data_IF_658073151307
#
_entry.id   IF_658073151307
#
_cell.length_a   1.000
_cell.length_b   1.000
_cell.length_c   1.000
_cell.angle_alpha   90.00
_cell.angle_beta   90.00
_cell.angle_gamma   90.00
#
_symmetry.space_group_name_H-M   'P 1'
#
loop_
_entity.id
_entity.type
_entity.pdbx_description
1 polymer ?
#
# COMPACT_ATOMS: atom_id res chain seq x y z
N UNK A 1 -5.66 14.56 1.38
CA UNK A 1 -6.61 13.74 2.41
C UNK A 1 -7.46 13.24 2.18
N UNK A 2 -7.92 12.45 1.74
CA UNK A 2 -9.84 12.06 1.16
C UNK A 2 -10.32 11.61 2.35
N UNK A 3 -11.52 12.34 2.53
CA UNK A 3 -12.55 12.77 3.56
C UNK A 3 -13.78 11.52 3.38
N UNK A 4 -14.01 10.95 3.04
CA UNK A 4 -15.00 9.64 2.96
C UNK A 4 -16.40 10.28 3.54
N UNK A 5 -17.45 10.43 2.74
CA UNK A 5 -18.62 11.24 3.59
C UNK A 5 -19.60 10.32 4.49
N UNK A 6 -19.32 8.76 3.44
CA UNK A 6 -20.55 8.33 3.59
C UNK A 6 -19.96 6.63 3.67
N UNK A 7 -20.23 5.68 4.11
CA UNK A 7 -19.87 4.17 4.81
C UNK A 7 -20.24 3.84 3.00
N UNK A 8 -20.86 3.96 2.09
CA UNK A 8 -20.99 3.66 0.68
C UNK A 8 -20.05 3.91 -0.26
N UNK A 9 -19.34 5.30 0.24
CA UNK A 9 -18.35 6.09 -0.33
C UNK A 9 -16.95 5.30 0.00
N UNK A 10 -16.76 4.77 1.05
CA UNK A 10 -15.68 4.01 1.57
C UNK A 10 -15.51 2.34 1.10
N UNK A 11 -16.84 1.91 0.74
CA UNK A 11 -16.95 0.66 0.26
C UNK A 11 -16.89 0.77 -0.96
N UNK A 12 -17.12 1.78 -1.86
CA UNK A 12 -16.93 2.04 -3.41
C UNK A 12 -15.56 2.02 -3.82
N UNK A 13 -14.50 2.87 -2.73
CA UNK A 13 -13.47 2.95 -3.06
C UNK A 13 -12.14 1.91 -2.55
N UNK A 14 -12.43 1.03 -1.33
CA UNK A 14 -11.66 0.09 -1.17
C UNK A 14 -12.36 -1.08 -2.06
N UNK A 15 -12.68 -1.47 -2.87
CA UNK A 15 -13.66 -2.57 -3.78
C UNK A 15 -12.79 -3.42 -4.23
N UNK A 16 -11.04 -3.35 -4.07
CA UNK A 16 -10.05 -4.74 -3.69
C UNK A 16 -9.20 -4.52 -2.94
N UNK A 17 -8.45 -5.43 -3.02
CA UNK A 17 -7.13 -5.46 -1.85
C UNK A 17 -5.88 -4.69 -2.41
N UNK A 18 -5.89 -4.50 -4.17
CA UNK A 18 -4.72 -3.40 -4.72
C UNK A 18 -5.02 -2.00 -4.32
N UNK A 19 -6.18 -1.77 -4.09
CA UNK A 19 -6.38 -0.22 -3.95
C UNK A 19 -6.03 0.11 -2.08
N UNK A 20 -6.40 -0.97 -1.32
CA UNK A 20 -6.43 -0.44 0.33
C UNK A 20 -4.96 -0.82 -0.15
N UNK A 21 -3.89 -1.28 -0.41
CA UNK A 21 -2.69 -1.12 -0.53
C UNK A 21 -1.96 -0.07 -0.96
N UNK A 22 -2.50 0.15 -1.85
CA UNK A 22 -1.50 1.65 -2.75
C UNK A 22 -2.08 2.98 -1.89
N UNK A 23 -3.14 2.82 -1.06
CA UNK A 23 -3.91 3.53 -0.63
C UNK A 23 -2.97 3.62 0.83
N UNK A 24 -2.80 2.77 1.33
CA UNK A 24 -2.28 2.59 2.52
C UNK A 24 -0.32 3.22 2.20
N UNK A 25 0.40 2.13 1.47
CA UNK A 25 1.48 3.02 0.70
C UNK A 25 1.29 4.30 0.79
N UNK A 26 0.43 4.95 0.40
CA UNK A 26 0.18 6.42 -0.23
C UNK A 26 0.24 7.15 1.38
N UNK A 27 -0.59 6.26 2.19
CA UNK A 27 -1.03 7.09 3.78
C UNK A 27 -0.06 7.22 4.41
N UNK A 28 0.83 5.89 4.22
CA UNK A 28 2.01 5.58 5.42
C UNK A 28 3.58 6.46 5.04
N UNK A 29 3.88 6.56 3.75
CA UNK A 29 4.75 6.71 3.10
C UNK A 29 5.44 8.03 1.92
N UNK A 30 3.86 8.92 1.53
CA UNK A 30 3.59 9.84 0.60
C UNK A 30 4.73 9.83 -0.43
N UNK A 31 5.03 8.49 -1.11
CA UNK A 31 5.92 8.62 -2.09
C UNK A 31 7.34 8.52 -1.68
N UNK A 32 7.86 8.72 -0.10
CA UNK A 32 9.17 8.46 0.54
C UNK A 32 9.21 7.19 1.10
N UNK A 33 9.18 5.89 0.46
CA UNK A 33 9.53 4.80 2.01
C UNK A 33 10.48 4.79 2.41
N UNK A 34 10.49 4.56 3.45
CA UNK A 34 11.07 4.60 4.80
C UNK A 34 10.69 3.21 5.97
N UNK A 35 12.33 2.49 6.20
CA UNK A 35 11.88 1.79 7.71
C UNK A 35 11.37 1.71 8.43
N UNK A 36 9.89 1.26 9.29
CA UNK A 36 9.28 2.04 10.38
C UNK A 36 10.51 1.92 11.74
N UNK A 37 11.38 0.85 11.30
CA UNK A 37 11.96 0.22 12.79
C UNK A 37 13.60 1.33 12.85
N UNK A 38 14.18 1.74 12.20
CA UNK A 38 15.30 2.28 11.24
C UNK A 38 15.41 3.68 10.74
N UNK A 39 14.32 3.83 10.00
CA UNK A 39 14.15 4.84 9.27
C UNK A 39 15.29 5.03 8.24
N UNK A 40 15.46 4.00 7.69
CA UNK A 40 16.17 3.93 6.01
C UNK A 40 15.40 4.12 5.13
N UNK A 41 16.06 4.85 4.31
CA UNK A 41 15.68 5.14 2.91
C UNK A 41 15.96 4.00 1.78
N UNK A 42 16.51 2.82 2.13
CA UNK A 42 16.76 1.71 1.10
C UNK A 42 15.59 0.47 1.57
N UNK A 43 14.38 1.03 0.66
CA UNK A 43 13.82 0.08 0.01
C UNK A 43 14.20 -0.58 -1.11
N UNK A 44 13.46 -2.04 -1.89
CA UNK A 44 13.19 -1.97 -2.76
C UNK A 44 12.26 -3.30 -2.91
N UNK A 45 11.29 -3.07 -4.26
CA UNK A 45 9.89 -3.57 -4.77
C UNK A 45 10.23 -5.24 -4.61
N UNK A 46 9.03 -5.81 -3.93
CA UNK A 46 9.38 -7.40 -4.06
C UNK A 46 8.07 -7.94 -5.15
N UNK A 47 7.90 -8.67 -5.75
CA UNK A 47 7.01 -9.36 -6.26
C UNK A 47 5.62 -10.13 -4.69
N UNK A 48 4.61 -9.40 -4.70
CA UNK A 48 4.37 -10.56 -3.50
C UNK A 48 3.99 -11.76 -3.97
N UNK A 49 3.78 -12.48 -2.94
CA UNK A 49 3.49 -13.82 -2.97
C UNK A 49 1.50 -14.02 -2.93
N UNK A 50 1.20 -13.02 -2.79
CA UNK A 50 -0.75 -13.35 -2.32
C UNK A 50 -0.79 -14.06 -3.44
N UNK A 51 -1.92 -15.00 -3.20
CA UNK A 51 -2.86 -16.03 -3.84
C UNK A 51 -3.71 -15.03 -4.53
N UNK A 52 -3.94 -14.10 -4.38
CA UNK A 52 -5.20 -12.96 -4.84
C UNK A 52 -4.69 -12.54 -6.40
N UNK A 53 -5.67 -12.95 -7.40
CA UNK A 53 -5.33 -12.42 -8.69
C UNK A 53 -5.37 -11.00 -8.79
N UNK A 54 -6.05 -10.39 -7.94
CA UNK A 54 -6.50 -8.43 -7.81
C UNK A 54 -5.21 -8.15 -7.61
N UNK A 55 -3.89 -8.95 -6.99
CA UNK A 55 -2.64 -8.23 -6.64
C UNK A 55 -1.45 -8.71 -7.81
N UNK A 56 -2.08 -9.05 -8.93
CA UNK A 56 -1.51 -9.54 -9.92
C UNK A 56 -0.24 -8.16 -10.45
N UNK A 57 0.73 -8.84 -10.64
CA UNK A 57 1.86 -7.20 -10.54
C UNK A 57 2.16 -5.99 -9.81
N UNK A 58 1.33 -6.28 -8.54
CA UNK A 58 1.45 -5.60 -7.53
C UNK A 58 2.63 -5.78 -6.88
N UNK A 59 3.89 -4.68 -6.85
CA UNK A 59 5.25 -5.17 -6.15
C UNK A 59 4.81 -4.42 -4.77
N UNK A 60 5.17 -5.19 -3.39
CA UNK A 60 5.29 -4.16 -1.54
C UNK A 60 6.81 -3.71 -1.79
N UNK A 61 6.11 -2.97 -1.03
CA UNK A 61 7.82 -1.95 -0.37
C UNK A 61 8.83 -3.36 0.61
N UNK A 62 9.73 -3.25 0.32
CA UNK A 62 10.28 -4.71 1.62
C UNK A 62 11.82 -3.03 1.51
N UNK A 63 11.91 -3.02 3.29
CA UNK A 63 13.07 -2.35 3.91
C UNK A 63 14.18 -3.54 4.24
N UNK A 64 15.15 -3.56 3.60
CA UNK A 64 16.30 -4.42 4.29
C UNK A 64 16.72 -3.81 5.48
N UNK A 65 16.96 -4.53 6.92
CA UNK A 65 17.24 -4.19 8.34
C UNK A 65 18.93 -4.23 7.99
#
# INVERSE_FOLDING_TARGET
MTKFKTLLQLQKHFHNERVCFEYLELKRWNGKPECPHCGSEHYYRTKTRFKDRGLDGYQQFAAKL
#
